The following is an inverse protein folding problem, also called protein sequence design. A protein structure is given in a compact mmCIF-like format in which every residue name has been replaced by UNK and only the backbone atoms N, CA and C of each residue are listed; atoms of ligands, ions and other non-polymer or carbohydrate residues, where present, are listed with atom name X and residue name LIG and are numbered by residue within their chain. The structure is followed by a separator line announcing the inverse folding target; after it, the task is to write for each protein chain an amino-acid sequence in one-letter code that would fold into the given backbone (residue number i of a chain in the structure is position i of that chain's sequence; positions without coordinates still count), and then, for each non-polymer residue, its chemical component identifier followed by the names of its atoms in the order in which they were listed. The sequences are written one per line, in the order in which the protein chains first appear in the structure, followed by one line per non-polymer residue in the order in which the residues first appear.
data_IF_983678763490
#
_entry.id   IF_983678763490
#
_cell.length_a   1.000
_cell.length_b   1.000
_cell.length_c   1.000
_cell.angle_alpha   90.00
_cell.angle_beta   90.00
_cell.angle_gamma   90.00
#
_symmetry.space_group_name_H-M   'P 1'
#
loop_
_entity.id
_entity.type
_entity.pdbx_description
1 polymer ?
#
# COMPACT_ATOMS: atom_id res chain seq x y z
N UNK A 1 3.52 16.55 17.16
CA UNK A 1 4.45 16.17 15.87
C UNK A 1 3.76 15.82 14.80
N UNK A 2 4.25 16.29 13.44
CA UNK A 2 3.30 16.01 12.24
C UNK A 2 4.47 15.49 11.80
N UNK A 3 3.65 14.32 10.70
CA UNK A 3 4.37 13.13 9.62
C UNK A 3 3.69 13.40 8.57
N UNK A 4 4.46 13.41 7.12
CA UNK A 4 4.35 13.85 6.37
C UNK A 4 4.59 11.88 5.40
N UNK A 5 3.25 11.56 4.44
CA UNK A 5 3.46 10.38 3.64
C UNK A 5 4.49 10.99 2.62
N UNK A 6 5.11 10.32 1.59
CA UNK A 6 6.23 10.25 0.54
C UNK A 6 5.91 11.28 -0.54
N UNK A 7 4.30 11.23 -0.70
CA UNK A 7 3.32 12.07 -1.70
C UNK A 7 3.32 13.51 -0.79
N UNK A 8 3.55 14.12 0.39
CA UNK A 8 3.27 15.46 0.85
C UNK A 8 1.87 15.15 1.87
N UNK A 9 1.04 13.95 2.06
CA UNK A 9 0.38 13.91 2.65
C UNK A 9 0.51 14.01 4.19
N UNK A 10 -0.52 14.99 5.05
CA UNK A 10 -0.38 14.44 6.50
C UNK A 10 -0.77 13.21 6.62
N UNK A 11 0.12 12.59 7.64
CA UNK A 11 -0.16 11.51 8.38
C UNK A 11 -0.74 11.38 10.13
N UNK A 12 -2.04 11.18 9.61
CA UNK A 12 -3.08 11.80 11.26
C UNK A 12 -3.39 10.33 11.67
N UNK A 13 -3.70 10.34 13.36
CA UNK A 13 -4.30 9.02 13.27
C UNK A 13 -5.74 8.75 12.85
N UNK A 14 -5.95 7.15 12.74
CA UNK A 14 -6.97 5.99 12.43
C UNK A 14 -6.75 6.18 10.83
N UNK A 15 -5.76 6.96 10.40
CA UNK A 15 -5.56 7.01 9.00
C UNK A 15 -4.44 5.25 8.24
N UNK A 16 -4.61 4.41 7.23
CA UNK A 16 -4.07 3.19 7.01
C UNK A 16 -3.23 4.00 6.15
N UNK A 17 -2.14 3.34 6.61
CA UNK A 17 -0.51 3.66 5.48
C UNK A 17 0.05 2.36 5.27
N UNK A 18 0.72 2.58 3.95
CA UNK A 18 1.21 1.37 3.25
C UNK A 18 2.63 1.89 3.89
N UNK A 19 3.48 0.55 4.18
CA UNK A 19 4.85 0.60 5.00
C UNK A 19 5.49 0.31 3.77
N UNK A 20 6.65 0.71 3.79
CA UNK A 20 7.97 0.18 2.92
C UNK A 20 8.13 -0.91 2.78
N UNK A 21 7.73 -2.07 3.37
CA UNK A 21 8.21 -3.69 3.13
C UNK A 21 6.52 -4.22 2.90
N UNK A 22 5.93 -3.11 2.44
CA UNK A 22 4.63 -3.80 1.56
C UNK A 22 3.45 -3.72 2.74
N UNK A 23 3.48 -4.15 4.34
CA UNK A 23 2.83 -3.88 4.95
C UNK A 23 1.68 -2.90 5.25
N UNK A 24 0.50 -3.31 5.46
CA UNK A 24 -0.64 -1.70 6.01
C UNK A 24 -0.86 -1.86 7.31
N UNK A 25 -0.85 -0.86 7.70
CA UNK A 25 -0.65 -0.06 9.14
C UNK A 25 -1.69 0.66 9.36
N UNK A 26 -2.67 0.54 10.58
CA UNK A 26 -3.57 1.39 11.31
C UNK A 26 -2.40 2.68 12.16
N UNK A 27 -2.59 3.62 12.14
CA UNK A 27 -2.15 4.74 12.50
C UNK A 27 -2.94 5.25 13.86
N UNK A 28 -2.24 5.22 15.23
CA UNK A 28 -2.84 5.36 16.78
C UNK A 28 -2.33 6.53 17.02
N UNK A 29 -3.00 7.10 18.09
CA UNK A 29 -2.57 8.52 19.01
C UNK A 29 -1.57 7.81 19.90
N UNK A 30 -0.42 8.46 19.84
CA UNK A 30 0.45 7.69 20.92
C UNK A 30 1.29 8.63 21.87
N UNK A 31 2.32 8.39 22.56
CA UNK A 31 2.96 9.32 23.65
C UNK A 31 4.57 9.07 23.36
N UNK A 32 5.44 10.14 23.02
CA UNK A 32 6.95 10.05 23.34
C UNK A 32 7.72 9.51 24.38
N UNK A 33 8.38 9.15 24.85
CA UNK A 33 9.41 9.02 26.00
C UNK A 33 9.00 10.09 27.02
N UNK A 34 8.92 11.23 26.54
CA UNK A 34 8.45 11.99 27.19
C UNK A 34 7.30 12.61 27.84
N UNK A 35 6.04 11.74 27.38
CA UNK A 35 4.63 11.86 27.20
C UNK A 35 4.44 13.05 26.34
N UNK A 36 4.76 13.74 25.14
CA UNK A 36 4.54 14.58 24.32
C UNK A 36 3.45 13.59 23.20
N UNK A 37 2.66 14.29 22.98
CA UNK A 37 1.66 13.86 21.97
C UNK A 37 2.11 13.45 21.02
N UNK A 38 1.76 11.95 19.90
CA UNK A 38 2.90 10.98 18.97
C UNK A 38 2.17 10.37 18.30
N UNK A 39 2.46 9.73 17.03
CA UNK A 39 1.57 8.88 16.30
C UNK A 39 2.82 7.79 16.40
N UNK A 40 1.90 6.49 16.15
CA UNK A 40 2.75 5.33 15.97
C UNK A 40 1.47 4.03 15.76
N UNK A 41 2.32 3.04 15.12
CA UNK A 41 1.80 2.06 14.46
C UNK A 41 1.95 0.77 15.65
N UNK A 42 0.54 -0.03 15.63
CA UNK A 42 1.11 -1.67 16.36
C UNK A 42 1.88 -2.48 15.63
N UNK A 43 2.90 -2.81 15.64
CA UNK A 43 3.56 -3.76 15.56
C UNK A 43 2.99 -5.50 15.14
N UNK A 44 1.71 -5.21 14.60
CA UNK A 44 1.39 -6.83 14.84
C UNK A 44 1.28 -7.73 13.77
N UNK A 45 2.20 -6.96 12.92
CA UNK A 45 2.44 -7.64 11.28
C UNK A 45 3.50 -8.45 11.56
N UNK A 46 3.31 -10.34 11.06
CA UNK A 46 4.10 -10.72 11.67
C UNK A 46 5.25 -11.21 11.04
N UNK A 47 5.93 -10.55 9.83
CA UNK A 47 6.68 -10.51 9.14
C UNK A 47 7.43 -9.37 9.82
N UNK A 48 7.12 -8.21 9.98
CA UNK A 48 7.54 -7.50 10.63
C UNK A 48 8.16 -7.80 12.10
N UNK A 49 7.77 -8.52 12.57
CA UNK A 49 8.01 -9.45 14.42
C UNK A 49 9.15 -10.56 13.94
N UNK A 50 9.28 -11.29 12.89
CA UNK A 50 9.83 -11.99 12.47
C UNK A 50 11.21 -11.12 12.24
N UNK A 51 11.17 -10.44 11.82
CA UNK A 51 12.60 -9.36 11.32
C UNK A 51 13.11 -9.08 12.58
N UNK A 52 11.92 -8.54 13.69
CA UNK A 52 12.35 -7.52 14.81
C UNK A 52 12.06 -8.35 15.88
N UNK A 53 12.24 -10.11 16.41
CA UNK A 53 11.92 -10.64 17.35
C UNK A 53 11.69 -10.01 18.59
N UNK A 54 12.64 -9.06 19.10
CA UNK A 54 12.43 -9.02 20.49
C UNK A 54 11.81 -7.63 20.54
N UNK A 55 10.58 -7.10 19.83
CA UNK A 55 10.04 -6.39 19.75
C UNK A 55 8.67 -6.92 20.11
N UNK A 56 8.54 -6.15 20.97
CA UNK A 56 6.50 -6.21 21.58
C UNK A 56 5.93 -5.99 20.75
N UNK A 57 4.35 -6.24 20.72
CA UNK A 57 2.58 -5.97 20.18
C UNK A 57 2.41 -4.86 20.81
N UNK A 58 3.31 -3.48 20.78
CA UNK A 58 3.07 -2.31 21.06
C UNK A 58 3.32 -1.72 19.82
N UNK A 59 2.84 -0.01 20.50
CA UNK A 59 3.03 0.60 19.29
C UNK A 59 4.45 1.69 19.27
N UNK A 60 5.27 1.63 18.09
CA UNK A 60 5.88 2.05 17.57
C UNK A 60 5.85 3.69 17.14
N UNK A 61 6.21 4.27 17.36
CA UNK A 61 6.67 5.61 16.65
C UNK A 61 6.58 5.61 15.53
N UNK A 62 5.71 6.56 14.70
CA UNK A 62 6.47 6.78 13.32
C UNK A 62 7.64 7.33 12.87
N UNK A 63 8.38 8.12 14.35
CA UNK A 63 9.74 8.80 13.54
C UNK A 63 10.97 7.74 13.52
N UNK A 64 10.50 6.55 13.94
CA UNK A 64 11.22 4.94 13.07
C UNK A 64 11.37 4.72 12.28
N UNK A 65 10.44 5.19 11.69
CA UNK A 65 10.77 4.88 9.87
C UNK A 65 10.56 5.84 8.94
N UNK A 66 11.16 5.51 7.85
CA UNK A 66 11.52 6.56 6.63
C UNK A 66 10.29 6.71 6.11
N UNK A 67 9.86 8.06 6.06
CA UNK A 67 8.18 8.81 5.64
C UNK A 67 8.48 8.76 4.60
N UNK A 68 9.61 8.59 3.43
CA UNK A 68 9.49 8.87 1.98
C UNK A 68 9.18 7.46 1.70
N UNK A 69 9.19 6.19 2.37
CA UNK A 69 8.68 4.79 2.12
C UNK A 69 7.35 5.06 2.58
N UNK A 70 6.79 5.96 2.69
CA UNK A 70 5.24 5.39 3.37
C UNK A 70 4.50 6.39 3.01
N UNK A 71 3.27 5.66 2.82
CA UNK A 71 2.26 5.88 1.42
C UNK A 71 0.61 6.22 2.00
N UNK A 72 0.04 7.15 2.05
CA UNK A 72 -1.57 7.21 3.01
C UNK A 72 -2.29 6.41 2.14
N UNK A 73 -2.83 5.59 2.53
CA UNK A 73 -3.69 4.34 1.85
C UNK A 73 -5.29 5.76 1.19
N UNK A 74 -5.11 5.60 0.02
CA UNK A 74 -6.42 6.26 -0.18
C UNK A 74 -7.80 6.08 0.47
N UNK A 75 -8.84 6.48 0.34
CA UNK A 75 -10.09 5.88 1.02
C UNK A 75 -10.84 4.43 -0.24
N UNK A 76 -11.71 3.62 0.77
CA UNK A 76 -11.47 2.37 -0.24
C UNK A 76 -12.10 2.68 -1.60
N UNK A 77 -13.17 3.84 -1.22
CA UNK A 77 -14.17 4.39 -3.02
C UNK A 77 -13.45 4.90 -3.62
N UNK A 78 -12.09 5.65 -3.33
CA UNK A 78 -11.09 6.06 -4.14
C UNK A 78 -10.25 4.75 -4.42
N UNK A 79 -10.05 3.85 -4.07
CA UNK A 79 -9.29 2.57 -4.43
C UNK A 79 -9.93 2.05 -5.11
N UNK A 80 -11.35 1.91 -5.02
CA UNK A 80 -12.22 1.07 -5.68
C UNK A 80 -12.49 2.13 -7.34
N UNK A 81 -12.59 3.15 -7.39
CA UNK A 81 -12.71 3.94 -8.61
C UNK A 81 -11.02 3.80 -9.70
N UNK A 82 -10.39 4.05 -8.74
CA UNK A 82 -8.73 4.02 -9.31
C UNK A 82 -8.29 2.53 -10.38
N UNK A 83 -9.25 1.56 -8.88
CA UNK A 83 -9.18 0.37 -9.75
C UNK A 83 -9.96 0.22 -11.25
N UNK A 84 -10.97 0.63 -11.15
CA UNK A 84 -11.35 0.65 -12.34
C UNK A 84 -11.21 1.08 -13.38
N UNK A 85 -10.29 2.03 -12.93
CA UNK A 85 -9.78 3.57 -13.99
C UNK A 85 -8.65 2.36 -14.86
N UNK A 86 -7.39 1.78 -14.14
CA UNK A 86 -6.94 0.64 -14.78
C UNK A 86 -7.37 -0.81 -15.36
N UNK A 87 -8.29 -1.02 -15.32
CA UNK A 87 -9.18 -1.90 -16.43
C UNK A 87 -9.02 -1.74 -17.83
N UNK A 88 -9.23 -0.56 -18.18
CA UNK A 88 -9.14 -0.31 -19.70
C UNK A 88 -7.35 -0.35 -20.62
N UNK A 89 -6.48 0.07 -19.42
CA UNK A 89 -4.93 -0.05 -19.49
C UNK A 89 -4.41 -1.71 -19.64
N UNK A 90 -5.17 -2.25 -18.86
CA UNK A 90 -4.16 -3.98 -18.44
C UNK A 90 -5.43 -4.41 -19.69
N UNK A 91 -6.57 -4.64 -19.77
CA UNK A 91 -6.98 -5.47 -20.69
C UNK A 91 -7.05 -4.90 -22.31
N UNK A 92 -6.65 -3.78 -22.51
CA UNK A 92 -6.77 -3.48 -23.63
C UNK A 92 -5.26 -3.79 -24.19
N UNK A 93 -4.34 -3.52 -23.89
CA UNK A 93 -2.55 -4.56 -23.83
C UNK A 93 -2.84 -6.12 -23.44
N UNK A 94 -3.20 -6.44 -22.63
CA UNK A 94 -3.26 -8.06 -22.66
C UNK A 94 -3.87 -8.70 -23.93
N UNK A 95 -4.88 -8.09 -24.47
CA UNK A 95 -5.81 -8.57 -25.41
C UNK A 95 -4.94 -7.89 -26.94
N UNK A 96 -4.70 -6.67 -27.11
CA UNK A 96 -3.61 -6.56 -27.98
C UNK A 96 -2.27 -7.95 -28.02
N UNK A 97 -1.75 -8.39 -27.06
CA UNK A 97 -0.52 -9.15 -26.85
C UNK A 97 -1.00 -10.70 -27.23
N UNK A 98 -2.65 -10.58 -27.03
CA UNK A 98 -3.19 -12.14 -27.37
C UNK A 98 -3.35 -12.48 -28.86
N UNK A 99 -3.15 -11.27 -29.50
CA UNK A 99 -3.81 -11.03 -30.85
C UNK A 99 -2.74 -11.24 -31.84
N UNK A 100 -1.59 -10.73 -31.14
CA UNK A 100 -0.08 -10.80 -31.95
C UNK A 100 0.26 -8.72 -32.44
N UNK A 101 -0.35 -8.67 -31.90
CA UNK A 101 -0.13 -6.69 -32.15
C UNK A 101 1.38 -6.31 -31.66
N UNK A 102 1.43 -5.67 -32.15
CA UNK A 102 2.10 -4.49 -31.54
C UNK A 102 1.88 -3.55 -31.05
N UNK A 103 3.03 -3.74 -29.51
CA UNK A 103 2.30 -3.05 -28.32
C UNK A 103 3.26 -2.11 -28.49
N UNK A 104 3.43 -0.78 -27.99
CA UNK A 104 4.64 -0.08 -27.94
C UNK A 104 5.80 -0.02 -26.56
N UNK A 105 6.71 0.40 -27.03
CA UNK A 105 7.49 0.35 -25.16
C UNK A 105 6.81 1.00 -24.24
N UNK A 106 6.56 2.17 -24.71
CA UNK A 106 5.91 3.46 -23.81
C UNK A 106 4.05 2.49 -23.64
N UNK A 107 3.28 2.08 -23.93
CA UNK A 107 2.01 1.82 -23.84
C UNK A 107 2.87 0.25 -23.46
N UNK A 108 3.58 -0.47 -23.07
CA UNK A 108 3.61 -1.17 -22.78
C UNK A 108 4.42 -1.48 -20.90
N UNK A 109 5.00 -0.11 -21.20
CA UNK A 109 5.83 0.19 -19.72
C UNK A 109 4.43 0.92 -18.84
N UNK A 110 3.11 1.46 -19.59
CA UNK A 110 2.32 1.92 -18.77
C UNK A 110 1.06 0.84 -18.26
N UNK A 111 1.22 -0.15 -19.00
CA UNK A 111 0.32 -1.52 -18.70
C UNK A 111 1.31 -2.23 -17.23
N UNK A 112 2.97 -2.55 -17.47
CA UNK A 112 3.72 -3.00 -16.26
C UNK A 112 3.28 -1.73 -15.09
N UNK A 113 3.52 -0.32 -15.06
CA UNK A 113 2.77 0.47 -13.80
C UNK A 113 1.44 -0.24 -13.18
N UNK A 114 0.61 0.01 -14.60
CA UNK A 114 -1.20 -0.54 -14.26
C UNK A 114 -1.08 -1.48 -13.47
N UNK A 115 -0.44 -2.80 -13.25
CA UNK A 115 -0.44 -4.51 -12.77
C UNK A 115 0.11 -3.51 -11.52
N UNK A 116 1.15 -3.25 -11.57
CA UNK A 116 1.74 -3.04 -10.12
C UNK A 116 1.22 -1.97 -9.37
N UNK A 117 0.46 -1.42 -9.53
CA UNK A 117 -0.15 -0.13 -8.67
C UNK A 117 -1.91 -1.04 -8.70
N UNK A 118 -2.28 -2.02 -9.47
CA UNK A 118 -3.32 -2.76 -9.19
C UNK A 118 -2.91 -3.36 -7.80
N UNK A 119 -1.88 -4.02 -7.80
CA UNK A 119 -0.81 -4.66 -6.23
C UNK A 119 -1.24 -4.31 -5.34
N UNK A 120 -0.58 -2.98 -5.33
CA UNK A 120 -0.78 -2.34 -3.88
C UNK A 120 -1.53 -2.33 -3.38
N UNK A 121 -2.89 -1.42 -4.69
CA UNK A 121 -4.31 -0.51 -4.43
C UNK A 121 -5.13 -2.18 -3.94
N UNK A 122 -5.02 -3.01 -3.92
CA UNK A 122 -5.41 -4.67 -3.40
C UNK A 122 -5.03 -4.75 -2.21
N UNK A 123 -3.56 -4.75 -1.92
CA UNK A 123 -3.00 -4.74 -0.50
C UNK A 123 -3.66 -3.59 0.34
N UNK A 124 -3.65 -2.71 -0.30
CA UNK A 124 -4.19 -1.62 0.70
C UNK A 124 -5.99 -1.60 0.93
N UNK A 125 -6.49 -2.18 -0.09
CA UNK A 125 -8.18 -2.86 1.16
C UNK A 125 -7.92 -4.02 1.63
N UNK A 126 -6.71 -4.42 1.59
CA UNK A 126 -6.40 -5.77 2.69
C UNK A 126 -7.40 -7.03 2.31
N UNK A 127 -7.65 -7.24 0.45
CA UNK A 127 -8.05 -7.88 -0.07
C UNK A 127 -6.90 -8.57 -0.71
N UNK A 128 -6.78 -10.38 -0.50
CA UNK A 128 -5.95 -10.89 -1.07
C UNK A 128 -6.15 -10.92 -2.79
N UNK A 129 -4.89 -10.30 -3.66
CA UNK A 129 -4.67 -10.68 -4.99
C UNK A 129 -5.78 -11.60 -5.81
N UNK A 130 -6.40 -12.10 -6.40
CA UNK A 130 -7.01 -13.27 -6.76
C UNK A 130 -6.14 -14.02 -7.39
N UNK A 131 -5.91 -14.98 -6.77
CA UNK A 131 -5.75 -15.91 -8.23
C UNK A 131 -6.75 -16.17 -8.75
N UNK A 132 -5.93 -16.04 -10.06
CA UNK A 132 -7.02 -16.41 -11.40
C UNK A 132 -7.63 -17.78 -11.32
N UNK A 133 -6.88 -18.74 -10.25
CA UNK A 133 -7.60 -19.98 -10.56
C UNK A 133 -8.68 -19.84 -9.09
N UNK A 134 -8.44 -19.32 -8.98
CA UNK A 134 -8.61 -19.79 -7.34
C UNK A 134 -10.36 -19.42 -7.43
N UNK A 135 -10.58 -19.18 -8.53
CA UNK A 135 -11.69 -19.68 -8.74
C UNK A 135 -12.28 -20.89 -9.36
N UNK A 136 -12.05 -21.23 -9.10
CA UNK A 136 -12.00 -22.39 -9.40
C UNK A 136 -12.47 -22.40 -9.30
N UNK A 137 -12.78 -22.63 -9.06
CA UNK A 137 -13.31 -22.69 -9.05
C UNK A 137 -13.58 -23.54 -9.07
#
# INVERSE_FOLDING_TARGET
MQYFDKNGKEIKAGMKILMEDGSVEMVYDTEDAYGNPNLGINASNEAFLERHPNWAREYYSLSMFKQSGIEVCPTEQEIRAELESLVPIIDGTEHALDYGEKVSKEDYEKYEAAIARRTMLTTMLGEDIPAPEMTMQ
#
